data_IF_131346892712
#
_entry.id   IF_131346892712
#
_cell.length_a   1.000
_cell.length_b   1.000
_cell.length_c   1.000
_cell.angle_alpha   90.00
_cell.angle_beta   90.00
_cell.angle_gamma   90.00
#
_symmetry.space_group_name_H-M   'P 1'
#
loop_
_entity.id
_entity.type
_entity.pdbx_description
1 polymer ?
#
# COMPACT_ATOMS: atom_id res chain seq x y z
N UNK A 1 16.35 7.01 13.46
CA UNK A 1 14.72 6.22 13.35
C UNK A 1 14.44 5.43 14.41
N UNK A 2 13.42 5.04 14.93
CA UNK A 2 13.50 4.09 15.13
C UNK A 2 13.36 2.80 14.77
N UNK A 3 14.03 1.83 15.32
CA UNK A 3 14.12 0.41 14.36
C UNK A 3 13.06 -0.17 14.91
N UNK A 4 12.74 -1.47 13.77
CA UNK A 4 11.51 -2.40 13.95
C UNK A 4 12.13 -3.36 15.38
N UNK A 5 11.56 -3.52 15.98
CA UNK A 5 11.89 -4.19 17.24
C UNK A 5 11.28 -6.03 17.19
N UNK A 6 12.36 -6.79 17.01
CA UNK A 6 12.22 -7.83 16.72
C UNK A 6 11.60 -8.78 17.56
N UNK A 7 12.17 -7.76 19.11
CA UNK A 7 11.84 -8.82 19.83
C UNK A 7 10.10 -8.95 20.65
N UNK A 8 9.10 -7.64 20.22
CA UNK A 8 8.45 -7.59 19.91
C UNK A 8 7.29 -8.64 18.93
N UNK A 9 8.39 -9.24 18.31
CA UNK A 9 7.22 -9.99 17.00
C UNK A 9 7.56 -11.75 17.18
N UNK A 10 6.17 -12.13 16.56
CA UNK A 10 5.66 -13.22 17.38
C UNK A 10 6.55 -14.42 17.21
N UNK A 11 7.51 -14.88 16.31
CA UNK A 11 8.83 -15.90 16.25
C UNK A 11 9.40 -15.76 17.38
N UNK A 12 9.84 -14.51 17.58
CA UNK A 12 10.83 -14.28 18.72
C UNK A 12 10.17 -14.46 20.64
N UNK A 13 8.69 -13.82 20.78
CA UNK A 13 7.97 -14.01 21.60
C UNK A 13 7.75 -15.75 21.87
N UNK A 14 7.95 -16.40 20.55
CA UNK A 14 7.32 -17.80 20.67
C UNK A 14 8.53 -18.43 21.21
N UNK A 15 10.07 -18.15 20.44
CA UNK A 15 11.27 -18.85 20.93
C UNK A 15 11.65 -18.74 22.16
N UNK A 16 11.85 -17.66 22.66
CA UNK A 16 11.71 -17.43 24.43
C UNK A 16 10.96 -18.56 25.15
N UNK A 17 9.57 -18.58 24.99
CA UNK A 17 8.67 -19.09 25.96
C UNK A 17 9.13 -20.48 25.69
N UNK A 18 10.05 -20.88 24.46
CA UNK A 18 10.24 -22.33 24.57
C UNK A 18 11.11 -22.81 25.60
N UNK A 19 12.03 -22.01 26.57
CA UNK A 19 12.70 -22.47 27.53
C UNK A 19 11.80 -22.41 29.03
N UNK A 20 10.90 -21.46 28.73
CA UNK A 20 10.06 -21.37 30.36
C UNK A 20 9.91 -22.84 31.35
N UNK A 21 10.20 -22.41 32.45
CA UNK A 21 10.38 -23.18 33.44
C UNK A 21 8.06 -24.16 33.10
N UNK A 22 8.07 -25.43 33.51
CA UNK A 22 6.91 -26.05 33.44
C UNK A 22 6.69 -26.71 34.49
N UNK A 23 5.69 -27.15 34.86
CA UNK A 23 5.31 -28.56 35.77
C UNK A 23 5.39 -29.89 35.02
N UNK A 24 6.57 -30.59 35.86
CA UNK A 24 6.32 -32.19 35.35
C UNK A 24 5.35 -32.87 35.05
N UNK A 25 4.40 -32.87 36.13
CA UNK A 25 3.04 -33.20 36.12
C UNK A 25 2.43 -33.74 35.31
N UNK A 26 2.10 -33.36 34.64
CA UNK A 26 1.52 -33.29 33.08
C UNK A 26 2.11 -34.33 32.06
N UNK A 27 3.47 -34.31 32.29
CA UNK A 27 4.57 -35.21 31.82
C UNK A 27 4.11 -37.10 32.44
N UNK A 28 3.94 -36.84 33.71
CA UNK A 28 3.42 -38.03 34.55
C UNK A 28 2.32 -38.74 34.18
N UNK A 29 1.75 -37.96 33.83
CA UNK A 29 0.12 -38.48 33.59
C UNK A 29 0.30 -38.81 32.16
N UNK A 30 1.02 -38.85 31.40
CA UNK A 30 1.13 -39.68 30.15
C UNK A 30 1.43 -41.16 30.22
N UNK A 31 1.01 -42.19 29.34
CA UNK A 31 0.97 -43.52 28.86
C UNK A 31 2.44 -43.65 29.17
N UNK A 32 3.31 -43.23 28.43
CA UNK A 32 4.88 -43.13 27.85
C UNK A 32 5.28 -43.23 29.07
N UNK A 33 5.10 -42.38 30.21
CA UNK A 33 6.10 -41.79 31.13
C UNK A 33 7.11 -43.28 31.93
N UNK A 34 6.15 -44.52 31.85
CA UNK A 34 6.64 -45.92 32.30
C UNK A 34 8.23 -45.85 31.61
N UNK A 35 8.34 -46.08 30.71
CA UNK A 35 9.81 -45.81 29.38
C UNK A 35 10.40 -45.26 29.93
N UNK A 36 10.34 -43.36 30.17
CA UNK A 36 11.11 -42.50 30.07
C UNK A 36 11.54 -42.79 31.73
N UNK A 37 11.21 -43.68 32.80
CA UNK A 37 11.77 -43.35 34.43
C UNK A 37 12.45 -44.13 34.94
N UNK A 38 13.21 -44.99 33.63
CA UNK A 38 14.05 -46.39 33.74
C UNK A 38 15.82 -45.09 33.66
N UNK A 39 16.13 -44.06 33.23
CA UNK A 39 16.84 -43.40 33.18
C UNK A 39 17.66 -42.87 34.24
N UNK A 40 19.09 -42.94 34.21
CA UNK A 40 20.25 -42.24 35.01
C UNK A 40 19.98 -40.77 35.08
N UNK A 41 20.10 -39.75 34.21
CA UNK A 41 19.81 -38.81 34.01
C UNK A 41 17.96 -37.84 34.07
N UNK A 42 17.17 -38.88 34.78
CA UNK A 42 15.83 -38.40 34.55
C UNK A 42 15.12 -37.00 35.27
N UNK A 43 15.89 -36.33 35.42
CA UNK A 43 15.22 -35.28 36.24
C UNK A 43 15.02 -34.12 35.04
N UNK A 44 16.50 -34.14 34.10
CA UNK A 44 16.48 -33.32 32.92
C UNK A 44 15.97 -33.99 31.63
N UNK A 45 16.04 -34.98 31.62
CA UNK A 45 14.89 -35.67 30.73
C UNK A 45 13.69 -35.31 30.84
N UNK A 46 12.55 -35.20 32.03
CA UNK A 46 12.07 -35.05 32.77
C UNK A 46 11.31 -33.49 32.07
N UNK A 47 12.00 -32.28 32.79
CA UNK A 47 12.29 -31.31 32.49
C UNK A 47 12.05 -30.60 30.64
N UNK A 48 13.14 -31.29 29.94
CA UNK A 48 13.29 -31.16 28.43
C UNK A 48 11.86 -31.57 27.75
N UNK A 49 11.48 -32.96 28.26
CA UNK A 49 10.18 -33.65 27.44
C UNK A 49 8.69 -32.82 28.03
N UNK A 50 8.71 -32.22 29.19
CA UNK A 50 7.57 -31.50 30.11
C UNK A 50 7.50 -30.20 29.34
N UNK A 51 9.11 -29.48 29.00
CA UNK A 51 8.81 -28.53 28.28
C UNK A 51 8.57 -28.92 26.48
N UNK A 52 8.74 -30.02 25.87
CA UNK A 52 8.30 -30.16 25.00
C UNK A 52 6.43 -30.20 24.84
N UNK A 53 6.24 -31.06 25.65
CA UNK A 53 4.89 -31.54 25.89
C UNK A 53 4.12 -30.05 26.02
N UNK A 54 4.21 -28.68 26.78
CA UNK A 54 4.01 -27.92 26.63
C UNK A 54 4.08 -27.16 25.37
N UNK A 55 5.15 -26.75 25.07
CA UNK A 55 6.05 -26.41 23.70
C UNK A 55 4.41 -26.46 22.41
N UNK A 56 3.86 -28.08 22.10
CA UNK A 56 3.55 -28.60 21.48
C UNK A 56 1.46 -27.93 21.99
N UNK A 57 1.97 -27.80 23.23
CA UNK A 57 0.41 -26.98 23.35
C UNK A 57 0.23 -25.56 23.02
N UNK A 58 1.02 -25.02 22.72
CA UNK A 58 1.39 -23.59 22.89
C UNK A 58 0.95 -23.32 21.26
N UNK A 59 1.18 -24.49 20.52
CA UNK A 59 0.96 -24.11 18.88
C UNK A 59 -1.04 -24.60 18.85
N UNK A 60 -1.23 -24.99 19.76
CA UNK A 60 -2.64 -25.60 19.95
C UNK A 60 -3.64 -23.92 20.20
N UNK A 61 -2.95 -23.49 21.73
CA UNK A 61 -3.77 -22.47 22.14
C UNK A 61 -3.70 -20.87 22.07
N UNK A 62 -2.30 -20.74 21.43
CA UNK A 62 -1.63 -19.53 21.36
C UNK A 62 -1.10 -19.29 20.19
N UNK A 63 -0.31 -20.34 19.24
CA UNK A 63 0.04 -19.67 18.13
C UNK A 63 -0.46 -20.68 16.81
N UNK A 64 -1.65 -21.49 16.84
CA UNK A 64 -1.91 -22.15 15.98
C UNK A 64 -2.63 -21.17 14.78
N UNK A 65 -2.04 -20.20 13.90
CA UNK A 65 -1.99 -19.29 13.01
C UNK A 65 -1.35 -19.78 11.81
N UNK A 66 0.02 -20.47 12.64
CA UNK A 66 1.28 -20.75 11.75
C UNK A 66 2.31 -22.43 12.19
N UNK A 67 0.99 -23.40 12.20
CA UNK A 67 1.74 -24.26 13.43
C UNK A 67 2.65 -25.27 12.50
N UNK A 68 3.17 -24.95 10.86
CA UNK A 68 4.15 -25.42 10.61
C UNK A 68 5.14 -25.05 10.81
N UNK A 69 5.22 -23.28 10.86
CA UNK A 69 6.86 -23.09 11.30
C UNK A 69 7.01 -23.67 12.62
N UNK A 70 5.62 -23.25 13.57
CA UNK A 70 5.83 -23.71 14.93
C UNK A 70 6.05 -24.71 15.73
N UNK A 71 6.15 -25.98 14.27
CA UNK A 71 6.81 -27.36 14.91
C UNK A 71 8.30 -27.56 14.40
N UNK A 72 8.65 -26.50 12.91
CA UNK A 72 9.90 -26.26 12.53
C UNK A 72 10.99 -25.60 14.05
N UNK A 73 10.18 -24.81 14.46
CA UNK A 73 10.87 -24.17 15.93
C UNK A 73 10.90 -24.81 16.87
N UNK A 74 9.84 -25.64 17.53
CA UNK A 74 10.05 -26.65 18.48
C UNK A 74 11.14 -27.73 17.85
N UNK A 75 10.92 -28.28 17.00
CA UNK A 75 11.85 -29.27 16.72
C UNK A 75 13.51 -28.56 16.66
N UNK A 76 13.64 -27.51 15.83
CA UNK A 76 14.83 -26.96 16.28
C UNK A 76 15.52 -26.98 17.50
N UNK A 77 14.70 -26.33 18.32
CA UNK A 77 14.79 -25.69 19.94
C UNK A 77 15.19 -27.36 20.60
N UNK A 78 14.16 -28.42 20.42
CA UNK A 78 14.24 -29.59 20.95
C UNK A 78 15.92 -30.13 20.49
N UNK A 79 16.15 -30.36 18.82
CA UNK A 79 17.57 -30.11 18.51
C UNK A 79 18.52 -29.88 19.01
N UNK A 80 18.95 -28.44 19.27
CA UNK A 80 19.96 -27.86 20.28
C UNK A 80 19.62 -28.32 21.66
N UNK A 81 18.66 -28.77 22.26
CA UNK A 81 18.71 -29.42 23.89
C UNK A 81 19.14 -30.35 23.62
N UNK A 82 19.11 -31.41 22.59
CA UNK A 82 19.74 -32.76 22.37
C UNK A 82 20.97 -32.62 22.34
N UNK A 83 21.68 -31.84 21.46
CA UNK A 83 22.67 -31.41 20.54
C UNK A 83 24.42 -32.33 21.50
N UNK A 84 23.83 -32.11 22.91
CA UNK A 84 25.79 -31.96 23.84
C UNK A 84 25.51 -33.39 24.44
N UNK A 85 24.20 -33.95 23.99
CA UNK A 85 24.77 -35.83 24.22
C UNK A 85 25.12 -36.82 23.43
N UNK A 86 25.36 -37.98 23.93
CA UNK A 86 26.14 -38.72 22.79
C UNK A 86 24.93 -39.20 21.82
N UNK A 87 25.57 -40.08 20.71
CA UNK A 87 24.56 -39.95 20.18
C UNK A 87 23.28 -41.14 20.36
N UNK A 88 23.92 -42.34 21.72
CA UNK A 88 22.92 -43.39 22.04
C UNK A 88 21.74 -42.64 23.03
N UNK A 89 21.80 -41.30 23.61
CA UNK A 89 21.49 -40.50 24.76
C UNK A 89 20.31 -39.91 23.66
N UNK A 90 21.12 -39.26 22.60
CA UNK A 90 20.41 -38.41 21.79
C UNK A 90 19.34 -38.83 21.15
N UNK A 91 19.81 -40.24 20.41
CA UNK A 91 18.39 -40.82 19.81
C UNK A 91 17.61 -41.71 20.61
N UNK A 92 17.74 -41.91 21.99
CA UNK A 92 16.34 -42.50 22.98
C UNK A 92 15.61 -41.16 23.52
N UNK A 93 16.62 -40.35 23.39
CA UNK A 93 16.04 -38.34 23.34
C UNK A 93 15.00 -38.45 22.77
N UNK A 94 15.17 -38.61 21.20
CA UNK A 94 14.29 -38.67 19.83
C UNK A 94 13.45 -39.18 19.95
N UNK A 95 13.55 -40.87 20.14
CA UNK A 95 12.43 -41.21 20.58
C UNK A 95 11.09 -41.11 21.69
N UNK A 96 11.76 -40.62 22.69
CA UNK A 96 10.45 -40.52 23.91
C UNK A 96 10.33 -39.06 23.52
N UNK A 97 10.65 -38.21 22.39
CA UNK A 97 10.37 -36.61 22.31
C UNK A 97 8.55 -37.11 20.83
N UNK A 98 8.96 -38.18 20.01
CA UNK A 98 8.47 -38.83 19.18
C UNK A 98 7.23 -38.84 19.79
N UNK A 99 7.55 -40.12 20.93
CA UNK A 99 6.21 -40.41 21.49
C UNK A 99 5.55 -39.06 22.86
N UNK A 100 6.26 -38.44 22.71
CA UNK A 100 5.23 -37.03 23.77
C UNK A 100 4.93 -36.54 22.63
N UNK A 101 5.73 -36.15 21.34
CA UNK A 101 4.30 -35.45 20.06
C UNK A 101 3.49 -36.40 19.84
N UNK A 102 3.46 -37.59 19.58
CA UNK A 102 2.11 -38.05 19.17
C UNK A 102 0.81 -38.28 20.04
N UNK A 103 1.38 -38.06 21.40
CA UNK A 103 0.12 -37.40 22.50
C UNK A 103 -0.77 -36.64 22.45
N UNK A 104 -0.34 -35.50 21.37
CA UNK A 104 -0.79 -33.99 21.60
C UNK A 104 -1.11 -34.28 20.54
N UNK A 105 -2.78 -34.15 19.99
CA UNK A 105 -3.50 -34.21 18.77
C UNK A 105 -4.24 -32.93 18.74
N UNK A 106 -5.00 -32.68 17.43
CA UNK A 106 -5.85 -31.37 17.27
C UNK A 106 -7.11 -31.50 17.80
N UNK A 107 -7.61 -30.29 18.74
CA UNK A 107 -9.04 -30.40 19.29
C UNK A 107 -10.39 -30.65 17.98
N UNK A 108 -9.89 -30.80 16.38
CA UNK A 108 -10.81 -30.01 15.81
C UNK A 108 -11.71 -31.99 15.31
N UNK A 109 -11.67 -33.02 16.28
CA UNK A 109 -12.02 -34.03 15.85
C UNK A 109 -11.28 -35.07 14.87
N UNK A 110 -10.84 -34.43 14.04
CA UNK A 110 -9.34 -35.25 13.44
C UNK A 110 -8.49 -35.26 14.03
N UNK A 111 -8.29 -36.90 14.43
CA UNK A 111 -6.91 -37.56 15.33
C UNK A 111 -5.55 -37.08 14.79
N UNK A 112 -5.50 -35.87 13.57
CA UNK A 112 -3.95 -35.85 13.40
C UNK A 112 -2.98 -35.20 14.94
N UNK A 113 -2.23 -35.92 15.16
CA UNK A 113 -0.94 -34.98 15.49
C UNK A 113 -0.77 -33.82 15.26
N UNK A 114 -0.69 -32.81 16.05
CA UNK A 114 0.39 -31.45 15.70
C UNK A 114 1.32 -31.25 15.30
N UNK A 115 2.43 -32.34 15.59
CA UNK A 115 3.73 -31.74 14.98
C UNK A 115 4.14 -33.05 15.03
N UNK A 116 5.04 -33.31 14.20
CA UNK A 116 6.04 -34.61 13.87
C UNK A 116 7.38 -34.32 14.11
N UNK A 117 8.06 -35.61 14.71
CA UNK A 117 9.50 -34.98 15.04
C UNK A 117 9.78 -34.92 13.88
N UNK A 118 11.45 -34.10 13.82
CA UNK A 118 11.57 -34.27 12.57
C UNK A 118 13.40 -33.23 13.26
N UNK A 119 14.46 -34.22 12.98
CA UNK A 119 15.70 -34.20 13.07
C UNK A 119 16.29 -33.18 12.51
N UNK A 120 16.02 -32.67 11.05
CA UNK A 120 16.57 -31.86 10.05
C UNK A 120 15.13 -31.06 9.71
N UNK A 121 14.81 -30.04 10.31
CA UNK A 121 13.54 -28.84 10.47
C UNK A 121 14.16 -27.94 8.86
N UNK A 122 14.73 -27.97 8.77
CA UNK A 122 15.29 -27.12 7.74
C UNK A 122 16.28 -28.25 6.99
N UNK A 123 16.53 -27.49 5.17
CA UNK A 123 17.17 -28.23 4.31
C UNK A 123 18.43 -28.13 4.38
N UNK A 124 19.26 -27.40 5.00
CA UNK A 124 20.66 -27.22 5.39
C UNK A 124 20.81 -27.62 6.62
N UNK A 125 22.47 -27.75 6.40
CA UNK A 125 23.10 -28.13 7.57
C UNK A 125 23.50 -26.92 8.31
N UNK A 126 23.43 -25.63 7.70
CA UNK A 126 23.57 -24.25 8.62
C UNK A 126 22.16 -24.03 8.76
N UNK A 127 21.55 -24.20 9.62
CA UNK A 127 20.20 -24.39 10.76
C UNK A 127 20.21 -23.21 11.56
N UNK A 128 20.90 -22.41 12.09
CA UNK A 128 20.83 -21.44 12.37
C UNK A 128 20.29 -20.18 11.58
N UNK A 129 20.88 -20.32 10.17
CA UNK A 129 20.72 -19.33 9.12
C UNK A 129 19.42 -19.41 8.82
N UNK A 130 18.57 -20.29 8.06
CA UNK A 130 17.91 -21.51 7.92
C UNK A 130 16.46 -20.87 8.68
N UNK A 131 16.88 -20.91 10.47
CA UNK A 131 16.04 -20.48 11.38
C UNK A 131 15.67 -18.95 11.36
N UNK A 132 17.08 -18.15 11.52
CA UNK A 132 16.63 -16.17 11.12
C UNK A 132 15.97 -15.92 9.81
N UNK A 133 16.24 -16.60 8.81
CA UNK A 133 15.82 -16.33 7.52
C UNK A 133 13.71 -16.66 7.55
N UNK A 134 13.89 -17.57 8.17
CA UNK A 134 12.42 -18.19 8.60
C UNK A 134 11.59 -17.22 9.74
N UNK A 135 12.27 -16.45 10.43
CA UNK A 135 12.16 -15.56 11.42
C UNK A 135 11.28 -14.61 10.57
N UNK A 136 12.48 -14.23 10.14
CA UNK A 136 12.89 -12.74 9.16
C UNK A 136 11.11 -12.89 8.53
N UNK A 137 11.18 -13.52 7.28
CA UNK A 137 10.28 -13.93 6.69
C UNK A 137 8.96 -13.91 7.15
N UNK A 138 8.78 -14.09 8.71
CA UNK A 138 7.14 -14.51 9.31
C UNK A 138 7.11 -12.87 9.49
N UNK A 139 8.34 -12.16 10.38
CA UNK A 139 8.07 -10.73 10.33
C UNK A 139 8.30 -9.96 9.58
N UNK A 140 8.49 -9.98 7.99
CA UNK A 140 8.55 -9.19 7.25
C UNK A 140 6.92 -9.31 6.81
N UNK A 141 6.30 -10.36 6.68
CA UNK A 141 4.69 -10.83 5.97
C UNK A 141 3.86 -10.33 7.11
N UNK A 142 3.98 -10.53 8.36
CA UNK A 142 3.31 -9.61 9.75
C UNK A 142 3.38 -7.87 9.51
N UNK A 143 4.56 -7.49 9.46
CA UNK A 143 4.40 -5.81 9.17
C UNK A 143 3.84 -5.52 8.17
N UNK A 144 4.00 -6.57 6.58
CA UNK A 144 3.40 -5.85 5.07
C UNK A 144 1.87 -6.35 5.56
N UNK A 145 1.70 -7.25 6.52
CA UNK A 145 -0.29 -7.16 6.90
C UNK A 145 -0.74 -6.30 7.16
N UNK A 146 0.32 -5.86 8.42
CA UNK A 146 -0.46 -4.56 9.14
C UNK A 146 0.15 -2.83 8.44
N UNK A 147 -1.33 -2.73 8.01
CA UNK A 147 -0.95 -1.60 6.87
C UNK A 147 -0.29 -0.54 7.37
N UNK A 148 0.94 -0.31 6.48
CA UNK A 148 1.36 1.07 7.09
C UNK A 148 1.16 2.39 6.30
N UNK A 149 0.87 2.95 7.55
CA UNK A 149 -0.02 3.75 7.82
C UNK A 149 0.52 5.18 7.57
N UNK A 150 2.07 4.89 7.24
CA UNK A 150 2.15 6.68 7.05
C UNK A 150 3.77 6.38 5.80
N UNK A 151 4.17 7.22 5.05
CA UNK A 151 5.85 7.36 4.71
C UNK A 151 6.62 7.03 5.22
N UNK A 152 6.44 7.51 6.46
CA UNK A 152 7.55 6.77 8.30
C UNK A 152 7.75 5.38 8.41
N UNK A 153 6.75 4.79 8.43
CA UNK A 153 6.59 3.40 8.56
C UNK A 153 6.78 2.52 7.26
N UNK A 154 6.92 2.94 5.88
CA UNK A 154 7.01 2.19 5.23
C UNK A 154 8.44 2.82 4.63
N UNK A 155 9.16 3.46 5.22
CA UNK A 155 10.59 3.88 4.97
C UNK A 155 11.36 3.28 6.13
N UNK A 156 10.99 2.68 7.49
CA UNK A 156 11.05 2.09 8.29
C UNK A 156 11.12 0.60 7.79
N UNK A 157 10.36 0.05 7.55
CA UNK A 157 10.03 -1.11 6.75
C UNK A 157 11.26 -1.26 6.06
N UNK A 158 11.61 -0.72 4.59
CA UNK A 158 12.18 -0.69 3.86
C UNK A 158 13.86 -0.57 4.36
N UNK A 159 14.22 -0.09 5.43
CA UNK A 159 15.02 -0.20 5.56
C UNK A 159 15.39 -1.37 6.62
N UNK A 160 14.50 -1.42 7.09
CA UNK A 160 14.51 -3.50 7.90
C UNK A 160 14.76 -4.37 6.69
N UNK A 161 14.35 -4.07 5.81
CA UNK A 161 14.32 -5.17 4.67
C UNK A 161 15.99 -5.14 3.82
N UNK A 162 16.58 -3.95 3.99
CA UNK A 162 17.58 -3.29 3.11
C UNK A 162 18.75 -4.12 4.11
N UNK A 163 19.08 -3.70 5.67
CA UNK A 163 19.77 -4.15 6.27
C UNK A 163 19.57 -5.85 6.74
N UNK A 164 18.74 -6.63 6.26
CA UNK A 164 18.28 -7.50 6.78
C UNK A 164 18.75 -8.89 5.04
N UNK A 165 18.51 -7.77 4.00
CA UNK A 165 19.06 -8.38 2.77
C UNK A 165 21.10 -8.37 2.54
N UNK A 166 20.96 -7.75 3.53
CA UNK A 166 22.47 -7.08 3.32
C UNK A 166 23.42 -8.01 4.01
N UNK A 167 22.58 -8.37 5.82
CA UNK A 167 23.10 -9.78 6.61
C UNK A 167 22.96 -11.08 5.40
N UNK A 168 22.00 -11.27 5.13
CA UNK A 168 21.87 -12.63 4.64
C UNK A 168 22.93 -12.66 3.66
N UNK A 169 23.43 -11.71 2.15
CA UNK A 169 24.18 -11.83 1.13
C UNK A 169 25.44 -12.28 2.00
N UNK A 170 25.96 -11.22 2.82
CA UNK A 170 27.36 -11.26 3.46
C UNK A 170 27.16 -12.95 4.27
N UNK A 171 26.44 -13.39 4.85
CA UNK A 171 26.41 -15.15 4.77
C UNK A 171 26.41 -15.63 4.04
N UNK A 172 25.71 -15.74 3.61
CA UNK A 172 25.48 -16.66 1.58
C UNK A 172 26.58 -16.91 0.90
N UNK A 173 27.38 -15.44 0.32
CA UNK A 173 28.08 -15.09 0.26
C UNK A 173 29.80 -15.81 0.86
N UNK A 174 29.79 -15.92 2.11
CA UNK A 174 30.74 -16.58 2.57
C UNK A 174 30.49 -17.60 2.47
N UNK A 175 29.06 -18.74 2.96
CA UNK A 175 28.92 -19.85 2.49
C UNK A 175 29.10 -20.51 1.36
N UNK A 176 29.20 -19.84 0.67
CA UNK A 176 28.82 -20.18 -0.93
C UNK A 176 30.49 -19.97 -1.75
N UNK A 177 31.40 -19.88 -1.24
CA UNK A 177 32.48 -19.52 -1.47
C UNK A 177 33.18 -20.47 -2.36
N UNK A 178 32.72 -21.71 -2.20
CA UNK A 178 33.35 -22.77 -2.89
C UNK A 178 32.71 -23.86 -3.87
N UNK A 179 31.67 -24.09 -3.16
CA UNK A 179 30.26 -24.80 -3.89
C UNK A 179 29.60 -24.62 -3.62
N UNK A 180 28.40 -24.62 -3.87
CA UNK A 180 26.65 -24.45 -3.23
C UNK A 180 25.40 -23.94 -4.20
N UNK A 181 24.75 -24.92 -4.03
CA UNK A 181 23.18 -24.92 -4.88
C UNK A 181 22.33 -23.94 -3.31
N UNK A 182 22.26 -22.36 -3.56
CA UNK A 182 21.73 -21.61 -3.39
C UNK A 182 20.07 -21.97 -3.33
N UNK A 183 19.62 -22.52 -3.80
CA UNK A 183 18.23 -23.85 -4.44
C UNK A 183 17.81 -24.33 -2.85
N UNK A 184 19.21 -25.13 -1.92
CA UNK A 184 18.37 -25.49 -0.76
C UNK A 184 18.16 -24.76 0.18
N UNK A 185 18.70 -23.16 0.10
CA UNK A 185 18.38 -22.28 1.12
C UNK A 185 17.27 -21.38 0.98
N UNK A 186 16.02 -22.69 1.07
CA UNK A 186 14.56 -22.26 0.75
C UNK A 186 13.50 -22.32 1.38
N UNK A 187 12.67 -22.02 2.04
CA UNK A 187 11.25 -22.61 2.84
C UNK A 187 9.94 -22.39 2.46
N UNK A 188 10.14 -21.37 1.33
CA UNK A 188 8.89 -21.42 0.39
C UNK A 188 9.07 -20.62 -1.01
N UNK A 189 8.24 -20.58 -1.68
CA UNK A 189 8.78 -19.94 -3.10
C UNK A 189 8.85 -17.89 -2.77
N UNK A 190 8.56 -17.21 -1.38
CA UNK A 190 8.74 -16.02 -1.34
C UNK A 190 9.97 -16.01 -0.28
N UNK A 191 10.30 -16.98 0.56
CA UNK A 191 10.97 -17.43 1.76
C UNK A 191 12.57 -17.91 0.97
N UNK A 192 13.61 -17.43 0.85
CA UNK A 192 14.27 -18.07 -0.10
C UNK A 192 15.98 -17.32 -0.22
N UNK A 193 17.12 -18.08 0.27
CA UNK A 193 18.34 -17.23 -0.47
C UNK A 193 19.03 -17.09 -1.85
N UNK A 194 18.05 -18.04 -2.84
CA UNK A 194 18.13 -18.37 -4.25
C UNK A 194 17.91 -17.15 -4.66
N UNK A 195 17.05 -16.50 -4.81
CA UNK A 195 16.49 -15.23 -5.45
C UNK A 195 15.88 -14.22 -4.12
N UNK A 196 16.89 -13.50 -3.50
CA UNK A 196 17.17 -12.29 -2.41
C UNK A 196 15.83 -11.29 -3.18
N UNK A 197 15.34 -10.93 -3.99
CA UNK A 197 14.74 -9.95 -4.26
C UNK A 197 13.18 -10.24 -4.14
N UNK A 198 13.04 -11.48 -4.28
CA UNK A 198 11.62 -11.96 -3.70
C UNK A 198 11.06 -12.32 -2.36
N UNK A 199 12.67 -12.65 -1.73
CA UNK A 199 12.50 -12.70 0.00
C UNK A 199 12.61 -11.22 0.90
N UNK A 200 13.09 -10.37 0.05
CA UNK A 200 14.14 -8.82 0.28
C UNK A 200 13.34 -7.62 -0.67
N UNK A 201 11.63 -7.93 -0.84
CA UNK A 201 11.40 -6.68 -1.41
C UNK A 201 11.21 -5.35 -0.79
N UNK A 202 11.95 -3.95 -1.53
CA UNK A 202 11.76 -2.89 -1.71
C UNK A 202 10.08 -2.37 -1.58
N UNK A 203 9.76 -1.74 -1.39
CA UNK A 203 8.39 -0.61 -0.85
C UNK A 203 8.78 0.36 -2.16
N UNK A 204 7.73 1.25 -2.91
CA UNK A 204 7.79 2.32 -3.08
C UNK A 204 6.53 3.06 -2.38
N UNK A 205 7.36 3.64 -1.37
CA UNK A 205 6.80 4.58 -0.68
C UNK A 205 6.29 5.43 -0.97
N UNK A 206 7.42 6.07 -1.81
CA UNK A 206 7.20 7.37 -2.73
C UNK A 206 5.46 7.30 -3.55
N UNK A 207 5.79 6.09 -4.31
CA UNK A 207 4.29 5.73 -4.98
C UNK A 207 3.29 5.50 -4.11
N UNK A 208 3.60 5.10 -3.09
CA UNK A 208 2.11 4.94 -1.87
C UNK A 208 1.74 6.48 -1.38
N UNK A 209 2.59 7.11 -0.76
CA UNK A 209 1.99 8.23 0.02
C UNK A 209 1.49 9.80 -0.82
N UNK A 210 2.62 9.55 -1.93
CA UNK A 210 2.80 10.62 -2.38
C UNK A 210 1.25 11.40 -3.39
N UNK A 211 1.01 9.57 -3.68
CA UNK A 211 -0.04 9.86 -4.48
C UNK A 211 -1.27 9.89 -3.73
N UNK A 212 -1.57 9.62 -2.26
CA UNK A 212 -2.56 10.28 -1.16
C UNK A 212 -2.62 11.09 -0.86
N UNK A 213 -1.80 12.11 -1.18
CA UNK A 213 -1.52 13.55 -0.75
C UNK A 213 -2.12 14.62 -1.82
N UNK A 214 -1.88 13.86 -2.97
CA UNK A 214 -2.90 14.30 -4.05
C UNK A 214 -4.47 13.68 -4.14
N UNK A 215 -4.54 12.76 -3.06
CA UNK A 215 -6.01 12.65 -3.13
C UNK A 215 -6.72 13.33 -1.86
N UNK A 216 -6.00 13.87 -0.96
CA UNK A 216 -6.60 14.52 -0.11
C UNK A 216 -7.65 15.55 -0.74
N UNK A 217 -8.85 15.77 -0.35
CA UNK A 217 -9.48 16.81 -1.53
C UNK A 217 -9.05 17.99 -0.73
N UNK A 218 -9.34 18.95 -1.97
CA UNK A 218 -9.03 20.27 -1.50
C UNK A 218 -8.96 20.89 -0.80
N UNK A 219 -9.16 21.86 0.34
CA UNK A 219 -9.51 22.58 0.59
C UNK A 219 -10.56 23.26 0.63
N UNK A 220 -12.02 22.27 1.09
CA UNK A 220 -13.19 22.34 0.37
C UNK A 220 -13.55 23.80 0.03
N UNK A 221 -13.06 24.38 -0.86
CA UNK A 221 -13.79 25.59 -1.70
C UNK A 221 -15.13 25.24 -1.34
N UNK A 222 -15.76 26.42 -0.36
CA UNK A 222 -17.33 26.33 -0.17
C UNK A 222 -17.63 26.75 -1.15
N UNK A 223 -18.38 25.59 -1.53
CA UNK A 223 -19.60 25.88 -3.04
C UNK A 223 -20.58 27.02 -2.18
N UNK A 224 -20.95 28.37 -2.77
CA UNK A 224 -21.35 29.10 -2.15
C UNK A 224 -22.59 29.00 -1.91
N UNK A 225 -23.68 28.35 -1.31
CA UNK A 225 -24.80 28.80 -1.33
C UNK A 225 -25.26 29.69 -2.45
N UNK A 226 -26.43 28.82 -3.35
CA UNK A 226 -27.19 29.25 -4.09
C UNK A 226 -27.97 31.22 -3.66
N UNK A 227 -27.90 30.94 -2.29
CA UNK A 227 -28.64 32.06 -1.56
C UNK A 227 -27.26 33.24 -1.30
N UNK A 228 -26.17 32.88 -1.09
CA UNK A 228 -25.02 33.39 -1.24
C UNK A 228 -24.76 34.20 -2.67
N UNK A 229 -24.76 33.51 -3.20
CA UNK A 229 -24.81 33.83 -4.95
C UNK A 229 -25.52 35.22 -5.06
N UNK A 230 -26.93 34.59 -5.09
CA UNK A 230 -27.97 35.60 -5.31
C UNK A 230 -27.60 37.05 -4.70
N UNK A 231 -27.44 36.59 -3.19
CA UNK A 231 -27.16 38.03 -2.47
C UNK A 231 -26.24 38.80 -2.67
N UNK A 232 -24.93 38.61 -3.46
CA UNK A 232 -23.49 39.69 -4.01
C UNK A 232 -24.29 39.49 -5.43
N UNK A 233 -25.38 39.57 -6.00
CA UNK A 233 -25.52 39.66 -7.17
C UNK A 233 -26.05 40.93 -7.08
N UNK A 234 -27.64 40.55 -5.99
CA UNK A 234 -28.73 42.25 -5.78
C UNK A 234 -27.69 43.11 -5.07
N UNK A 235 -26.63 42.96 -3.77
CA UNK A 235 -26.14 43.96 -3.37
C UNK A 235 -25.27 44.84 -5.04
N UNK A 236 -24.43 43.72 -5.66
CA UNK A 236 -23.93 44.55 -7.01
C UNK A 236 -24.54 45.48 -7.98
N UNK A 237 -25.82 44.93 -7.67
CA UNK A 237 -27.12 45.46 -8.91
C UNK A 237 -27.27 46.95 -8.13
N UNK A 238 -27.35 46.82 -6.93
CA UNK A 238 -27.60 47.76 -5.67
C UNK A 238 -26.57 49.25 -6.01
N UNK A 239 -25.53 48.88 -5.42
CA UNK A 239 -24.33 49.53 -5.73
C UNK A 239 -24.02 50.00 -7.34
N UNK A 240 -24.43 49.06 -8.37
CA UNK A 240 -24.29 49.54 -9.82
C UNK A 240 -25.38 50.68 -9.97
N UNK A 241 -26.29 50.60 -9.30
CA UNK A 241 -27.44 51.78 -9.47
C UNK A 241 -27.30 52.80 -8.89
N UNK A 242 -26.91 52.89 -7.56
CA UNK A 242 -26.02 53.83 -6.82
C UNK A 242 -25.18 54.67 -7.40
N UNK A 243 -23.95 53.70 -8.22
CA UNK A 243 -23.07 54.43 -8.93
C UNK A 243 -23.53 55.25 -10.24
N UNK A 244 -24.26 54.53 -10.94
CA UNK A 244 -25.13 55.43 -11.99
C UNK A 244 -25.48 56.68 -11.75
N UNK A 245 -25.92 56.89 -10.85
CA UNK A 245 -27.20 57.83 -10.04
C UNK A 245 -25.84 58.99 -9.45
N UNK A 246 -24.95 58.55 -9.05
CA UNK A 246 -23.85 59.09 -8.85
C UNK A 246 -23.35 59.96 -9.82
N UNK A 247 -22.92 58.78 -10.56
CA UNK A 247 -22.46 59.52 -12.22
C UNK A 247 -23.15 60.76 -12.71
N UNK A 248 -24.63 60.65 -12.88
CA UNK A 248 -26.02 61.42 -13.21
C UNK A 248 -26.41 62.47 -12.32
N UNK A 249 -25.55 62.71 -10.95
CA UNK A 249 -26.04 63.71 -9.90
C UNK A 249 -23.88 64.39 -9.92
N UNK A 250 -23.27 63.77 -10.35
CA UNK A 250 -22.16 64.55 -9.92
C UNK A 250 -20.86 64.61 -10.73
N UNK A 251 -21.36 63.81 -12.41
CA UNK A 251 -20.37 64.14 -12.76
C UNK A 251 -21.41 64.21 -14.25
N UNK A 252 -20.78 65.40 -15.50
CA UNK A 252 -20.97 65.92 -16.59
C UNK A 252 -21.70 65.04 -17.74
N UNK A 253 -22.15 63.75 -16.92
CA UNK A 253 -22.36 62.98 -18.30
C UNK A 253 -23.84 63.12 -19.16
N UNK A 254 -24.85 63.24 -18.19
CA UNK A 254 -25.68 64.27 -18.86
C UNK A 254 -26.06 65.22 -20.07
N UNK A 255 -24.79 66.09 -20.20
CA UNK A 255 -24.67 66.67 -21.08
C UNK A 255 -23.87 66.24 -22.32
N UNK A 256 -23.39 64.75 -21.99
CA UNK A 256 -22.32 64.49 -23.37
C UNK A 256 -23.70 63.42 -23.96
N UNK A 257 -24.51 62.56 -22.98
CA UNK A 257 -25.62 61.91 -23.75
C UNK A 257 -26.64 62.76 -24.47
N UNK A 258 -27.09 64.22 -23.75
CA UNK A 258 -27.86 65.05 -25.04
C UNK A 258 -26.87 65.57 -25.98
N UNK A 259 -25.62 65.75 -26.02
CA UNK A 259 -24.75 65.62 -27.43
C UNK A 259 -24.52 64.35 -28.22
N UNK A 260 -24.86 63.13 -27.77
CA UNK A 260 -25.35 62.27 -28.76
C UNK A 260 -26.53 62.34 -29.11
N UNK A 261 -27.67 62.60 -28.44
CA UNK A 261 -28.96 62.51 -28.94
C UNK A 261 -28.84 63.33 -29.95
N UNK A 262 -28.64 64.84 -30.05
CA UNK A 262 -28.09 66.23 -31.00
C UNK A 262 -27.88 65.60 -32.42
N UNK A 263 -26.64 64.99 -32.12
CA UNK A 263 -25.70 64.46 -33.43
C UNK A 263 -26.48 63.25 -34.00
N UNK A 264 -27.63 62.19 -33.35
CA UNK A 264 -28.30 61.42 -34.06
C UNK A 264 -29.64 62.35 -34.76
N UNK A 265 -30.21 63.31 -34.49
CA UNK A 265 -31.37 63.77 -34.87
C UNK A 265 -30.50 64.97 -35.88
N UNK A 266 -29.02 65.41 -35.72
CA UNK A 266 -29.26 66.05 -37.08
C UNK A 266 -28.40 65.19 -37.93
N UNK A 267 -27.88 64.03 -37.95
CA UNK A 267 -27.77 63.05 -38.52
C UNK A 267 -28.73 62.36 -39.40
N UNK A 268 -30.29 62.32 -38.66
CA UNK A 268 -31.13 61.93 -39.75
C UNK A 268 -31.68 63.30 -40.49
N UNK A 269 -32.17 64.77 -40.05
CA UNK A 269 -32.25 65.53 -40.56
C UNK A 269 -31.25 65.60 -42.03
N UNK A 270 -30.01 65.47 -41.90
CA UNK A 270 -29.05 65.53 -43.13
C UNK A 270 -29.20 64.56 -43.94
N UNK A 271 -30.18 62.87 -43.86
CA UNK A 271 -30.49 62.31 -44.34
C UNK A 271 -31.72 62.82 -45.15
N UNK A 272 -32.84 62.86 -44.55
CA UNK A 272 -33.92 63.22 -45.01
C UNK A 272 -33.82 64.84 -46.14
N UNK A 273 -33.19 65.34 -46.04
CA UNK A 273 -32.88 66.49 -47.15
C UNK A 273 -32.00 66.07 -48.34
N UNK A 274 -31.14 64.76 -48.59
CA UNK A 274 -30.57 64.33 -49.48
C UNK A 274 -31.77 63.90 -50.38
N UNK A 275 -32.33 63.28 -49.83
CA UNK A 275 -33.80 63.16 -50.57
C UNK A 275 -34.71 64.02 -51.50
N UNK A 276 -34.85 64.90 -50.50
CA UNK A 276 -35.83 65.95 -51.33
C UNK A 276 -35.25 66.69 -52.36
N UNK A 277 -34.06 67.12 -52.80
CA UNK A 277 -33.24 67.36 -53.56
C UNK A 277 -32.98 66.82 -54.56
N UNK A 278 -33.52 65.11 -54.57
CA UNK A 278 -33.13 64.25 -55.60
C UNK A 278 -34.50 64.14 -56.39
N UNK A 279 -35.73 64.34 -55.70
CA UNK A 279 -36.91 64.76 -56.35
C UNK A 279 -37.41 65.55 -57.27
N UNK A 280 -36.30 66.98 -57.40
CA UNK A 280 -36.89 68.26 -57.91
C UNK A 280 -36.16 68.03 -59.41
N UNK A 281 -35.11 66.86 -59.65
CA UNK A 281 -34.62 67.11 -61.12
C UNK A 281 -34.88 66.14 -61.90
N UNK A 282 -36.03 65.38 -61.38
CA UNK A 282 -36.65 64.85 -62.90
C UNK A 282 -37.47 65.07 -63.33
N UNK A 283 -38.22 65.88 -64.26
CA UNK A 283 -38.41 66.09 -65.28
C UNK A 283 -38.82 67.03 -66.37
N UNK A 284 -37.80 66.61 -67.56
CA UNK A 284 -37.55 67.57 -68.99
C UNK A 284 -37.18 66.51 -70.19
N UNK A 285 -38.57 65.74 -70.31
CA UNK A 285 -38.72 65.22 -71.78
C UNK A 285 -37.10 64.96 -72.51
N UNK A 286 -37.26 63.89 -73.27
CA UNK A 286 -36.96 63.08 -74.47
C UNK A 286 -36.41 61.78 -74.47
N UNK A 287 -37.13 61.26 -75.34
CA UNK A 287 -36.71 59.87 -76.12
C UNK A 287 -37.24 59.79 -77.39
N UNK A 288 -36.08 59.44 -78.33
CA UNK A 288 -35.57 57.75 -78.05
C UNK A 288 -33.88 57.89 -78.39
N UNK A 289 -33.26 57.18 -78.75
CA UNK A 289 -33.08 55.76 -80.05
C UNK A 289 -32.18 55.20 -79.62
N UNK A 290 -32.17 54.01 -80.31
CA UNK A 290 -31.43 52.68 -80.68
C UNK A 290 -30.83 52.01 -79.23
N UNK A 291 -30.83 50.53 -80.18
CA UNK A 291 -30.47 49.46 -79.58
C UNK A 291 -29.12 49.29 -79.47
N UNK A 292 -28.41 49.00 -78.14
CA UNK A 292 -27.77 47.56 -78.36
C UNK A 292 -27.60 47.29 -76.34
N UNK A 293 -27.99 45.51 -76.78
CA UNK A 293 -27.65 44.52 -75.69
C UNK A 293 -26.28 44.30 -75.31
N UNK A 294 -25.59 44.97 -74.76
CA UNK A 294 -24.49 44.25 -73.98
C UNK A 294 -24.89 43.37 -72.71
N UNK A 295 -24.83 41.92 -72.88
CA UNK A 295 -24.45 40.93 -71.77
C UNK A 295 -23.10 40.87 -71.22
N UNK A 296 -23.64 40.90 -70.46
CA UNK A 296 -22.24 40.74 -69.38
C UNK A 296 -22.34 39.46 -68.69
N UNK A 297 -20.84 38.38 -69.37
CA UNK A 297 -20.75 37.22 -68.83
C UNK A 297 -20.06 37.21 -67.98
N UNK A 298 -20.23 36.71 -66.54
CA UNK A 298 -19.43 36.24 -65.27
C UNK A 298 -18.88 34.76 -65.40
N UNK A 299 -17.78 34.53 -65.17
CA UNK A 299 -17.34 33.27 -65.44
C UNK A 299 -16.46 32.82 -63.99
N UNK A 300 -16.02 31.48 -63.60
CA UNK A 300 -15.90 31.08 -62.72
C UNK A 300 -14.47 31.03 -61.93
N UNK A 301 -14.52 30.99 -60.50
CA UNK A 301 -13.59 29.95 -59.65
C UNK A 301 -13.40 28.96 -59.15
N UNK A 302 -13.21 27.90 -59.63
CA UNK A 302 -13.33 26.35 -59.33
C UNK A 302 -12.49 26.02 -58.37
N UNK A 303 -13.32 25.35 -57.39
CA UNK A 303 -11.99 24.74 -56.26
C UNK A 303 -11.07 23.83 -56.70
N UNK A 304 -10.05 23.61 -56.41
CA UNK A 304 -9.18 22.29 -56.52
C UNK A 304 -9.60 21.33 -55.07
N UNK A 305 -9.15 20.56 -55.69
CA UNK A 305 -9.04 19.12 -54.22
C UNK A 305 -7.73 19.67 -54.00
#
# INVERSE_FOLDING_TARGET
>A
MEEIDENKQIPHIFNKRLDESTSTSKLKGLSIYSGISIWDDKEEIEEILSKLLRNIGLIISEYSGNPKKRCRGVNHWFNEKIKTYDDRNRKSFSDYAMAVLNEVKWNTGNNNIVCKRDETPYPTNHVDLMKKLDDYCEIRDNIRCSVLKNETECLKYNSYIRENKEYFSSQINNICSTDCSREKYKIDAKCTLNNMDLTFPDINCDGLYKKEELKKPEPIIKERSPLEIGFFIIVSFILFYLFILFLEKFTPVGSIISRFRRRKYALKRNIERVDDYRYSLYHSETMPSDSENKRYYIEYGRRKN
#
